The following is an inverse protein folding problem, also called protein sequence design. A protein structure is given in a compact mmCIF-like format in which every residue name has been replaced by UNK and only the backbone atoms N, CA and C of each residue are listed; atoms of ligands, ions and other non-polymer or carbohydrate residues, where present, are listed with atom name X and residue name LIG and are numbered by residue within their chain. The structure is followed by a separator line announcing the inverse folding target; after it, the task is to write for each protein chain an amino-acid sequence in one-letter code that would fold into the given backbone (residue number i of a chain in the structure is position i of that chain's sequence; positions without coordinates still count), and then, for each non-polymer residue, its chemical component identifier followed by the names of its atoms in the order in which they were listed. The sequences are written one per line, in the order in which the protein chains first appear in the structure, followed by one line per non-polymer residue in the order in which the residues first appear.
data_IF_937918720926
#
_entry.id   IF_937918720926
#
_cell.length_a   1.000
_cell.length_b   1.000
_cell.length_c   1.000
_cell.angle_alpha   90.00
_cell.angle_beta   90.00
_cell.angle_gamma   90.00
#
_symmetry.space_group_name_H-M   'P 1'
#
loop_
_entity.id
_entity.type
_entity.pdbx_description
1 polymer ?
#
# COMPACT_ATOMS: atom_id res chain seq x y z
N UNK A 1 -25.61 -4.99 20.48
CA UNK A 1 -24.50 -4.69 20.58
C UNK A 1 -23.80 -3.59 19.00
N UNK A 2 -23.85 -2.61 19.66
CA UNK A 2 -23.31 -1.60 18.88
C UNK A 2 -21.62 -1.91 18.16
N UNK A 3 -21.52 -1.92 16.91
CA UNK A 3 -19.95 -2.32 16.24
C UNK A 3 -19.24 -1.02 16.69
N UNK A 4 -18.58 -1.38 17.14
CA UNK A 4 -16.89 -0.48 17.47
C UNK A 4 -16.93 0.62 16.24
N UNK A 5 -17.39 -0.05 15.23
CA UNK A 5 -17.69 0.95 13.60
C UNK A 5 -18.35 1.54 13.65
N UNK A 6 -19.49 2.36 14.42
CA UNK A 6 -20.46 2.86 14.47
C UNK A 6 -20.12 4.29 14.06
N UNK A 7 -19.12 4.91 14.99
CA UNK A 7 -18.10 6.37 14.74
C UNK A 7 -17.87 6.69 13.17
N UNK A 8 -17.36 5.69 12.44
CA UNK A 8 -16.93 5.75 11.18
C UNK A 8 -17.98 5.95 9.82
N UNK A 9 -18.90 5.47 10.10
CA UNK A 9 -20.39 5.48 9.75
C UNK A 9 -20.77 7.23 9.49
N UNK A 10 -20.49 8.19 10.64
CA UNK A 10 -20.72 9.18 10.24
C UNK A 10 -19.89 9.96 8.89
N UNK A 11 -18.82 9.64 8.90
CA UNK A 11 -17.60 9.91 7.25
C UNK A 11 -18.34 9.64 6.30
N UNK A 12 -19.04 8.73 6.50
CA UNK A 12 -19.96 7.99 4.59
C UNK A 12 -21.20 8.60 4.32
N UNK A 13 -21.47 8.65 2.85
CA UNK A 13 -23.08 9.22 3.02
C UNK A 13 -24.19 8.20 3.39
N UNK A 14 -25.59 9.13 4.33
CA UNK A 14 -26.72 8.37 4.02
C UNK A 14 -26.81 7.64 3.05
N UNK A 15 -27.37 6.10 4.09
CA UNK A 15 -28.22 4.82 3.03
C UNK A 15 -26.70 4.40 1.88
N UNK A 16 -25.45 4.99 2.02
CA UNK A 16 -24.44 4.22 1.37
C UNK A 16 -24.06 2.82 2.03
N UNK A 17 -23.64 1.96 1.72
CA UNK A 17 -22.97 0.81 2.20
C UNK A 17 -21.61 0.74 2.50
N UNK A 18 -21.16 1.72 3.77
CA UNK A 18 -20.12 1.95 3.99
C UNK A 18 -19.43 0.88 4.07
N UNK A 19 -19.81 -0.43 4.82
CA UNK A 19 -19.37 -1.33 5.41
C UNK A 19 -18.69 -2.37 4.57
N UNK A 20 -19.36 -2.39 3.04
CA UNK A 20 -19.02 -3.11 2.18
C UNK A 20 -17.33 -2.60 1.31
N UNK A 21 -17.83 -0.81 1.21
CA UNK A 21 -16.27 -0.26 1.22
C UNK A 21 -14.96 -0.87 2.30
N UNK A 22 -15.43 -0.17 3.21
CA UNK A 22 -14.48 -0.68 4.32
C UNK A 22 -13.74 -2.05 4.34
N UNK A 23 -14.79 -3.16 4.40
CA UNK A 23 -14.13 -4.35 3.82
C UNK A 23 -13.83 -4.78 2.80
N UNK A 24 -14.45 -4.18 1.46
CA UNK A 24 -13.17 -4.40 0.31
C UNK A 24 -11.79 -3.31 0.34
N UNK A 25 -11.82 -2.46 0.91
CA UNK A 25 -10.65 -0.99 0.83
C UNK A 25 -9.21 -2.57 2.09
N UNK A 26 -9.74 -3.11 2.67
CA UNK A 26 -9.39 -3.79 3.53
C UNK A 26 -9.00 -5.48 2.60
N UNK A 27 -9.65 -5.90 2.10
CA UNK A 27 -9.22 -6.67 1.81
C UNK A 27 -8.35 -6.49 0.29
N UNK A 28 -8.37 -5.24 -0.44
CA UNK A 28 -7.34 -5.15 -1.30
C UNK A 28 -6.03 -4.38 -0.24
N UNK A 29 -6.05 -3.53 0.69
CA UNK A 29 -4.93 -3.68 1.08
C UNK A 29 -4.12 -4.52 1.70
N UNK A 30 -4.99 -5.77 2.75
CA UNK A 30 -4.36 -6.99 2.75
C UNK A 30 -3.77 -7.84 1.84
N UNK A 31 -4.35 -7.91 0.65
CA UNK A 31 -3.60 -8.42 -0.74
C UNK A 31 -2.63 -7.85 -1.41
N UNK A 32 -2.40 -6.52 -1.63
CA UNK A 32 -1.73 -5.19 -1.32
C UNK A 32 -0.11 -5.63 -0.65
N UNK A 33 -0.34 -5.87 0.66
CA UNK A 33 0.16 -6.17 1.73
C UNK A 33 1.27 -7.54 1.06
N UNK A 34 0.15 -8.89 1.01
CA UNK A 34 0.43 -10.06 1.01
C UNK A 34 1.27 -10.40 -0.22
N UNK A 35 0.94 -9.77 -1.36
CA UNK A 35 1.85 -9.29 -2.49
C UNK A 35 3.01 -8.76 -2.25
N UNK A 36 3.15 -7.45 -2.35
CA UNK A 36 4.29 -6.67 -1.78
C UNK A 36 5.62 -7.42 -0.71
N UNK A 37 4.71 -8.13 0.09
CA UNK A 37 5.95 -9.37 1.06
C UNK A 37 6.28 -9.98 0.43
N UNK A 38 5.16 -11.14 -0.28
CA UNK A 38 5.97 -12.09 -1.39
C UNK A 38 6.46 -12.08 -2.33
N UNK A 39 6.43 -10.33 -2.54
CA UNK A 39 7.44 -10.42 -3.76
C UNK A 39 9.33 -9.84 -3.58
N UNK A 40 8.58 -8.91 -2.16
CA UNK A 40 10.13 -8.81 -1.37
C UNK A 40 10.63 -9.67 -1.11
N UNK A 41 10.41 -11.01 -0.22
CA UNK A 41 10.63 -12.49 0.19
C UNK A 41 11.16 -12.67 -1.01
N UNK A 42 11.08 -12.74 -2.38
CA UNK A 42 11.14 -13.74 -4.03
C UNK A 42 12.70 -13.12 -4.33
N UNK A 43 12.23 -11.57 -4.48
CA UNK A 43 13.33 -10.69 -4.80
C UNK A 43 14.47 -10.37 -4.07
N UNK A 44 14.26 -10.06 -2.58
CA UNK A 44 15.62 -9.94 -1.70
C UNK A 44 15.95 -11.46 -1.33
N UNK A 45 15.34 -12.29 -1.29
CA UNK A 45 15.95 -13.78 -1.13
C UNK A 45 16.97 -14.63 -2.19
N UNK A 46 16.17 -14.49 -3.75
CA UNK A 46 16.61 -14.16 -4.57
C UNK A 46 18.24 -13.79 -5.05
N UNK A 47 18.55 -12.26 -4.58
CA UNK A 47 19.50 -11.60 -4.42
C UNK A 47 20.30 -11.77 -3.43
N UNK A 48 19.74 -12.08 -2.41
CA UNK A 48 21.17 -13.06 -1.12
C UNK A 48 21.78 -14.10 -1.50
N UNK A 49 20.99 -15.44 -2.37
CA UNK A 49 21.31 -16.37 -2.51
C UNK A 49 22.44 -16.13 -3.92
N UNK A 50 22.34 -15.14 -4.79
CA UNK A 50 23.05 -14.70 -5.40
C UNK A 50 24.20 -14.53 -5.01
N UNK A 51 24.55 -13.82 -3.93
CA UNK A 51 25.63 -13.18 -3.18
C UNK A 51 26.49 -14.90 -2.94
N UNK A 52 26.00 -15.98 -2.87
CA UNK A 52 26.87 -16.75 -2.16
C UNK A 52 26.99 -18.49 -3.81
N UNK A 53 28.31 -18.57 -2.94
CA UNK A 53 28.82 -19.60 -3.86
C UNK A 53 29.23 -21.34 -3.52
N UNK A 54 28.45 -22.49 -4.34
CA UNK A 54 29.13 -23.96 -3.42
C UNK A 54 30.18 -24.13 -3.88
N UNK A 55 31.11 -23.92 -2.32
CA UNK A 55 32.33 -24.90 -2.70
C UNK A 55 32.23 -26.12 -3.17
N UNK A 56 33.22 -26.88 -4.54
CA UNK A 56 33.16 -27.74 -4.88
C UNK A 56 33.75 -29.13 -4.44
N UNK A 57 34.50 -28.64 -3.10
CA UNK A 57 35.03 -29.78 -2.24
C UNK A 57 34.06 -30.27 -1.17
N UNK A 58 33.55 -29.21 -0.33
CA UNK A 58 32.99 -28.82 0.84
C UNK A 58 31.93 -28.99 1.03
N UNK A 59 31.07 -28.34 -0.40
CA UNK A 59 29.70 -27.95 -0.34
C UNK A 59 29.43 -26.62 0.48
N UNK A 60 30.29 -26.65 1.25
CA UNK A 60 29.46 -24.98 1.62
C UNK A 60 29.53 -24.03 1.41
N UNK A 61 28.18 -22.93 1.55
CA UNK A 61 27.84 -21.98 1.04
C UNK A 61 29.14 -20.69 1.38
N UNK A 62 30.07 -20.23 0.16
CA UNK A 62 31.02 -19.37 0.58
C UNK A 62 30.69 -18.07 0.20
N UNK A 63 30.64 -16.94 0.70
CA UNK A 63 30.56 -15.68 0.12
C UNK A 63 31.11 -15.19 -1.11
N UNK A 64 30.88 -14.34 -2.18
CA UNK A 64 31.20 -14.63 -3.38
C UNK A 64 32.02 -12.80 -2.73
N UNK A 65 33.30 -12.56 -3.63
CA UNK A 65 34.40 -11.65 -2.74
C UNK A 65 33.89 -10.91 -3.63
N UNK A 66 33.33 -9.47 -3.05
CA UNK A 66 32.87 -8.33 -3.95
C UNK A 66 31.64 -8.56 -4.15
N UNK A 67 31.04 -9.48 -4.16
CA UNK A 67 29.62 -9.54 -4.58
C UNK A 67 28.45 -8.24 -3.88
N UNK A 68 27.64 -7.77 -4.36
CA UNK A 68 26.96 -6.82 -3.38
C UNK A 68 25.53 -6.85 -3.96
N UNK A 69 24.65 -6.77 -2.84
CA UNK A 69 23.35 -7.23 -2.79
C UNK A 69 22.72 -5.75 -3.97
N UNK A 70 21.43 -6.09 -4.71
CA UNK A 70 21.10 -4.67 -5.18
C UNK A 70 20.56 -3.47 -4.23
N UNK A 71 20.37 -1.97 -5.11
CA UNK A 71 20.03 -1.46 -4.12
C UNK A 71 18.61 -1.26 -3.75
N UNK A 72 17.75 -1.20 -2.79
CA UNK A 72 16.83 -1.29 -1.99
C UNK A 72 15.65 -0.81 -2.64
N UNK A 73 16.09 0.52 -3.93
CA UNK A 73 14.64 0.60 -4.80
C UNK A 73 14.48 -0.25 -6.02
N UNK A 74 15.34 -0.91 -6.11
CA UNK A 74 15.95 -2.38 -7.55
C UNK A 74 15.40 -3.55 -6.67
N UNK A 75 15.60 -4.09 -5.59
CA UNK A 75 14.50 -4.88 -4.69
C UNK A 75 13.65 -4.84 -4.61
N UNK A 76 12.59 -3.67 -4.14
CA UNK A 76 11.43 -3.21 -4.15
C UNK A 76 10.76 -3.61 -5.54
N UNK A 77 11.48 -2.68 -6.64
CA UNK A 77 10.99 -2.68 -8.10
C UNK A 77 9.52 -2.20 -7.85
N UNK A 78 8.23 -3.38 -8.90
CA UNK A 78 7.17 -3.00 -8.55
C UNK A 78 6.55 -3.07 -7.13
N UNK A 79 6.91 -3.98 -6.37
CA UNK A 79 6.49 -4.46 -5.02
C UNK A 79 5.12 -3.66 -4.13
N UNK A 80 4.86 -2.33 -4.50
CA UNK A 80 4.56 -1.38 -4.03
C UNK A 80 2.79 -0.68 -5.06
N UNK A 81 3.17 -1.26 -6.49
CA UNK A 81 2.05 -1.21 -7.91
C UNK A 81 1.00 -1.49 -7.02
N UNK A 82 0.65 -2.40 -6.42
CA UNK A 82 -1.06 -2.67 -6.27
C UNK A 82 -2.08 -1.79 -5.15
N UNK A 83 -0.62 -1.16 -3.88
CA UNK A 83 -0.92 0.00 -3.09
C UNK A 83 -1.03 0.65 -3.88
N UNK A 84 -0.69 1.26 -4.93
CA UNK A 84 -0.72 2.63 -5.48
C UNK A 84 -2.18 2.85 -6.77
N UNK A 85 -2.61 1.37 -7.38
CA UNK A 85 -3.53 0.91 -7.71
C UNK A 85 -4.46 1.32 -6.95
N UNK A 86 -4.52 0.32 -5.72
CA UNK A 86 -5.63 0.49 -4.45
C UNK A 86 -6.24 2.06 -3.86
N UNK A 87 -4.96 2.98 -3.99
CA UNK A 87 -4.93 4.47 -3.23
C UNK A 87 -5.79 5.18 -4.45
N UNK A 88 -5.51 4.96 -5.87
CA UNK A 88 -5.83 5.30 -7.21
C UNK A 88 -7.21 5.14 -6.88
N UNK A 89 -7.70 3.79 -6.65
CA UNK A 89 -9.28 3.49 -6.70
C UNK A 89 -9.95 3.99 -5.47
N UNK A 90 -9.30 4.50 -4.31
CA UNK A 90 -9.96 5.08 -3.43
C UNK A 90 -9.60 6.57 -3.35
N UNK A 91 -8.74 6.64 -4.36
CA UNK A 91 -8.72 8.44 -4.79
C UNK A 91 -9.99 8.87 -5.07
N UNK A 92 -10.56 7.89 -6.41
CA UNK A 92 -11.83 8.14 -7.62
C UNK A 92 -12.62 7.69 -6.64
N UNK A 93 -13.06 7.04 -6.00
CA UNK A 93 -14.04 6.57 -5.20
C UNK A 93 -15.41 8.11 -4.84
N UNK A 94 -14.46 9.01 -4.43
CA UNK A 94 -15.37 10.63 -4.27
C UNK A 94 -16.27 11.00 -5.53
N UNK A 95 -15.53 10.60 -6.77
CA UNK A 95 -15.79 10.67 -8.06
C UNK A 95 -17.06 10.18 -8.43
N UNK A 96 -17.03 8.82 -8.00
CA UNK A 96 -18.04 8.08 -7.91
C UNK A 96 -19.02 8.30 -6.90
N UNK A 97 -19.20 8.30 -5.72
CA UNK A 97 -20.57 8.90 -4.36
C UNK A 97 -21.00 10.23 -5.08
N UNK A 98 -19.93 11.37 -5.60
CA UNK A 98 -20.57 12.38 -6.32
C UNK A 98 -21.48 11.96 -7.30
N UNK A 99 -21.37 11.30 -8.68
CA UNK A 99 -22.17 10.81 -9.70
C UNK A 99 -23.35 9.97 -9.32
N UNK A 100 -23.23 9.31 -8.50
CA UNK A 100 -24.34 8.51 -8.08
C UNK A 100 -25.42 9.43 -7.48
N UNK A 101 -24.88 10.05 -6.42
CA UNK A 101 -26.04 11.10 -5.74
C UNK A 101 -26.42 12.04 -6.71
N UNK A 102 -25.54 12.35 -8.06
CA UNK A 102 -26.34 12.92 -8.90
C UNK A 102 -27.53 12.41 -10.11
N UNK A 103 -27.17 11.04 -9.65
CA UNK A 103 -28.00 10.60 -11.02
C UNK A 103 -29.00 9.38 -10.42
N UNK A 104 -28.93 9.00 -9.33
CA UNK A 104 -29.99 8.20 -8.69
C UNK A 104 -30.81 8.94 -7.60
N UNK A 105 -30.48 9.79 -6.51
CA UNK A 105 -31.33 10.27 -5.76
C UNK A 105 -32.06 11.87 -6.09
N UNK A 106 -31.91 12.61 -7.01
CA UNK A 106 -32.21 13.83 -7.04
C UNK A 106 -32.57 14.32 -5.51
N UNK A 107 -31.26 13.88 -5.05
CA UNK A 107 -31.50 14.56 -3.56
C UNK A 107 -30.38 15.77 -3.66
N UNK A 108 -30.06 16.05 -5.03
CA UNK A 108 -29.06 17.40 -5.01
C UNK A 108 -30.35 18.68 -4.71
N UNK A 109 -31.88 18.65 -5.24
CA UNK A 109 -32.52 19.56 -4.72
C UNK A 109 -32.97 19.89 -3.39
N UNK A 110 -32.78 18.86 -2.47
CA UNK A 110 -32.73 18.77 -0.89
C UNK A 110 -31.26 19.10 -0.35
N UNK A 111 -29.93 18.74 -1.15
CA UNK A 111 -29.27 19.00 -0.39
C UNK A 111 -28.70 21.11 -0.55
N UNK A 112 -29.15 21.20 -1.68
CA UNK A 112 -29.07 22.84 -2.10
C UNK A 112 -29.77 23.83 -0.85
N UNK A 113 -31.09 23.49 -0.39
CA UNK A 113 -31.28 24.03 0.65
C UNK A 113 -30.67 24.07 2.40
N UNK A 114 -29.75 22.71 2.36
CA UNK A 114 -28.49 22.50 3.63
C UNK A 114 -27.86 23.99 3.33
N UNK A 115 -28.03 24.38 5.27
CA UNK A 115 -27.37 25.77 5.47
C UNK A 115 -25.96 25.72 5.05
N UNK A 116 -25.16 24.57 4.86
CA UNK A 116 -23.97 24.68 4.45
C UNK A 116 -23.66 23.63 3.58
N UNK A 117 -23.19 24.05 2.29
CA UNK A 117 -23.42 23.18 0.79
C UNK A 117 -22.40 22.43 0.66
N UNK A 118 -21.45 22.64 1.54
CA UNK A 118 -20.21 21.75 1.89
C UNK A 118 -19.92 20.23 2.44
N UNK A 119 -21.05 20.34 3.76
CA UNK A 119 -21.35 18.86 4.34
C UNK A 119 -21.45 17.59 3.63
N UNK A 120 -22.23 17.99 2.36
CA UNK A 120 -21.91 16.38 1.52
C UNK A 120 -20.79 15.83 0.84
N UNK A 121 -19.92 17.50 0.11
CA UNK A 121 -18.81 17.25 0.11
C UNK A 121 -17.62 16.82 0.52
N UNK A 122 -17.89 16.96 2.53
CA UNK A 122 -16.82 16.69 3.07
C UNK A 122 -17.59 15.10 3.38
N UNK A 123 -18.73 14.65 3.69
CA UNK A 123 -19.18 13.58 3.60
C UNK A 123 -18.64 12.02 2.62
N UNK A 124 -18.47 13.02 1.84
CA UNK A 124 -18.42 12.23 0.26
C UNK A 124 -16.63 11.74 0.10
N UNK A 125 -15.78 12.57 1.08
CA UNK A 125 -14.71 12.94 1.05
C UNK A 125 -13.53 12.29 2.59
N UNK A 126 -14.57 11.99 3.38
CA UNK A 126 -14.37 11.68 4.72
C UNK A 126 -14.06 10.32 4.40
N UNK A 127 -14.90 9.08 3.95
CA UNK A 127 -14.57 7.87 4.24
C UNK A 127 -13.32 7.79 3.49
N UNK A 128 -13.56 7.94 2.37
CA UNK A 128 -12.67 7.55 1.06
C UNK A 128 -11.14 8.09 1.42
N UNK A 129 -10.98 9.44 1.90
CA UNK A 129 -9.97 10.12 2.03
C UNK A 129 -9.20 9.13 3.81
N UNK A 130 -10.18 8.90 4.50
CA UNK A 130 -9.49 7.70 5.58
C UNK A 130 -9.07 6.56 5.35
N UNK A 131 -10.23 6.10 4.26
CA UNK A 131 -9.43 4.67 4.14
C UNK A 131 -8.24 4.58 2.88
N UNK A 132 -8.09 5.90 2.30
CA UNK A 132 -6.71 6.45 1.48
C UNK A 132 -5.46 6.51 2.33
N UNK A 133 -5.56 7.38 3.82
CA UNK A 133 -4.50 7.58 4.76
C UNK A 133 -4.04 6.15 5.21
N UNK A 134 -5.63 4.94 5.18
CA UNK A 134 -4.97 3.92 6.27
C UNK A 134 -4.22 2.96 5.26
N UNK A 135 -4.37 3.18 3.78
CA UNK A 135 -3.56 2.43 2.88
C UNK A 135 -2.48 2.98 2.37
N UNK A 136 -2.24 4.31 2.72
CA UNK A 136 -0.93 5.26 2.12
C UNK A 136 -0.12 4.72 3.87
N UNK A 137 -0.84 4.49 4.95
CA UNK A 137 0.49 4.64 5.98
C UNK A 137 0.41 2.71 6.21
N UNK A 138 -0.29 2.28 5.63
CA UNK A 138 0.10 0.74 5.52
C UNK A 138 1.27 0.47 4.82
N UNK A 139 0.92 1.32 3.38
CA UNK A 139 2.36 0.85 2.72
C UNK A 139 3.56 1.52 3.12
N UNK A 140 4.03 2.94 3.81
CA UNK A 140 4.91 3.46 4.52
C UNK A 140 5.19 2.65 5.55
N UNK A 141 4.57 2.18 6.24
CA UNK A 141 5.45 1.21 7.21
C UNK A 141 5.33 -0.32 6.73
N UNK A 142 5.05 -0.76 5.68
CA UNK A 142 5.39 -1.78 4.98
C UNK A 142 7.24 -1.77 4.33
N UNK A 143 7.09 -0.75 3.91
CA UNK A 143 8.02 -0.02 3.21
C UNK A 143 9.95 0.07 4.61
N UNK A 144 9.18 0.88 5.31
CA UNK A 144 10.00 0.63 6.63
C UNK A 144 10.39 -0.85 7.07
N UNK A 145 9.71 -1.70 7.45
CA UNK A 145 10.03 -2.48 7.56
C UNK A 145 10.66 -3.63 6.69
N UNK A 146 10.15 -3.92 5.62
CA UNK A 146 11.10 -4.39 4.71
C UNK A 146 12.79 -3.74 4.17
N UNK A 147 12.74 -2.17 4.49
CA UNK A 147 14.11 -1.79 4.83
C UNK A 147 15.03 -2.05 5.77
N UNK A 148 14.05 -1.95 6.82
CA UNK A 148 14.77 -2.68 7.80
C UNK A 148 15.58 -4.49 7.87
N UNK A 149 14.65 -5.06 7.54
CA UNK A 149 14.78 -6.54 6.97
C UNK A 149 16.14 -6.47 5.99
N UNK A 150 16.10 -5.75 4.91
CA UNK A 150 17.14 -5.49 4.24
C UNK A 150 18.42 -5.61 4.62
N UNK A 151 18.35 -3.87 5.58
CA UNK A 151 19.99 -3.81 6.15
C UNK A 151 20.32 -5.02 7.23
N UNK A 152 19.73 -5.83 7.78
CA UNK A 152 19.75 -6.77 9.01
C UNK A 152 19.92 -8.02 8.30
N UNK A 153 19.37 -8.05 7.36
CA UNK A 153 19.86 -9.64 6.46
C UNK A 153 20.61 -9.53 5.58
N UNK A 154 21.12 -8.88 5.35
CA UNK A 154 22.30 -7.86 4.18
C UNK A 154 23.56 -8.79 5.22
N UNK A 155 24.44 -9.51 4.79
CA UNK A 155 25.89 -9.70 5.41
C UNK A 155 26.61 -8.32 5.16
N UNK A 156 27.72 -8.59 6.04
CA UNK A 156 28.40 -7.32 6.33
C UNK A 156 29.67 -7.15 5.33
N UNK A 157 29.65 -6.08 4.64
CA UNK A 157 30.15 -6.05 3.43
C UNK A 157 29.46 -6.08 1.95
N UNK A 158 28.65 -6.50 1.87
CA UNK A 158 27.58 -6.85 1.00
C UNK A 158 26.65 -5.52 0.41
N UNK A 159 26.48 -4.60 1.64
CA UNK A 159 25.89 -3.67 1.40
C UNK A 159 26.20 -2.27 -0.51
N UNK A 160 25.68 -2.03 -0.85
CA UNK A 160 26.04 -0.90 -2.06
C UNK A 160 26.53 0.21 -1.14
N UNK A 161 27.17 1.18 -1.67
CA UNK A 161 27.52 1.95 -0.90
C UNK A 161 26.63 3.13 -1.61
N UNK A 162 25.56 2.84 -2.59
CA UNK A 162 24.40 4.03 -2.73
C UNK A 162 23.29 2.50 -2.67
N UNK A 163 22.73 2.89 -1.33
CA UNK A 163 21.74 2.19 -0.57
C UNK A 163 20.36 2.36 -1.71
N UNK A 164 20.34 4.08 -2.08
CA UNK A 164 19.14 4.28 -2.87
C UNK A 164 19.47 4.10 -4.30
N UNK A 165 20.20 3.69 -5.16
CA UNK A 165 20.32 3.82 -6.45
C UNK A 165 19.60 3.45 -7.30
N UNK A 166 18.74 4.32 -8.32
CA UNK A 166 17.63 3.94 -9.37
C UNK A 166 18.58 3.73 -10.22
N UNK A 167 18.96 3.17 -11.23
CA UNK A 167 19.89 2.78 -11.68
C UNK A 167 19.08 3.99 -13.18
N UNK A 168 19.86 4.81 -13.26
CA UNK A 168 19.75 5.52 -14.83
C UNK A 168 21.15 5.07 -15.43
N UNK A 169 20.58 4.21 -16.33
CA UNK A 169 21.98 3.87 -17.27
C UNK A 169 20.85 2.70 -18.10
#
# INVERSE_FOLDING_TARGET
MRSKLEPLARLFPMGWPWSNEVMGAACAAALSALTAFALFVYRFGSAVDDLYTYAPVSWERELIPGAMVPPYPQVLGGAFLFFAATALALALLPIAHFLFHRQGARSDYLMRRLPQRWEFARRCLGGSALLLAGTVLTAAVLFGLFFICYLTFTPAGCLPPDVWATTGG
#
